data_IF_354043166548
#
_entry.id   IF_354043166548
#
_cell.length_a   1.000
_cell.length_b   1.000
_cell.length_c   1.000
_cell.angle_alpha   90.00
_cell.angle_beta   90.00
_cell.angle_gamma   90.00
#
_symmetry.space_group_name_H-M   'P 1'
#
loop_
_entity.id
_entity.type
_entity.pdbx_description
1 polymer ?
#
# COMPACT_ATOMS: atom_id res chain seq x y z
N UNK A 1 35.76 2.55 -10.05
CA UNK A 1 34.99 2.52 -8.51
C UNK A 1 35.15 0.81 -8.26
N UNK A 2 35.98 1.00 -6.92
CA UNK A 2 36.21 -0.21 -5.99
C UNK A 2 35.28 -0.75 -5.66
N UNK A 3 34.69 -1.83 -5.65
CA UNK A 3 33.05 -2.88 -5.07
C UNK A 3 33.36 -2.44 -3.69
N UNK A 4 34.44 -2.33 -2.86
CA UNK A 4 35.01 -2.05 -1.49
C UNK A 4 34.37 -0.94 -0.95
N UNK A 5 34.81 0.16 -1.95
CA UNK A 5 34.05 1.56 -1.35
C UNK A 5 32.43 1.78 -1.29
N UNK A 6 31.58 1.14 -2.53
CA UNK A 6 30.11 1.07 -2.70
C UNK A 6 29.70 0.06 -1.37
N UNK A 7 30.73 -1.20 -1.23
CA UNK A 7 29.97 -2.06 0.16
C UNK A 7 30.06 -1.36 1.46
N UNK A 8 31.38 -0.33 1.90
CA UNK A 8 31.09 0.16 2.87
C UNK A 8 30.26 1.68 2.62
N UNK A 9 29.83 1.90 1.71
CA UNK A 9 29.10 3.92 1.49
C UNK A 9 27.57 2.43 1.78
N UNK A 10 27.42 1.39 0.89
CA UNK A 10 25.62 1.30 1.56
C UNK A 10 25.96 0.91 2.79
N UNK A 11 26.69 0.15 3.39
CA UNK A 11 26.59 -0.53 4.85
C UNK A 11 26.76 0.05 5.87
N UNK A 12 27.33 1.50 5.43
CA UNK A 12 27.13 2.81 6.49
C UNK A 12 26.01 3.57 6.57
N UNK A 13 25.90 3.43 4.94
CA UNK A 13 24.05 4.31 4.91
C UNK A 13 23.32 3.44 5.50
N UNK A 14 23.18 2.22 5.32
CA UNK A 14 22.35 1.29 5.86
C UNK A 14 22.56 1.38 7.40
N UNK A 15 23.24 0.99 7.99
CA UNK A 15 23.48 1.34 9.31
C UNK A 15 23.10 2.76 9.95
N UNK A 16 23.55 3.84 9.14
CA UNK A 16 22.93 5.47 9.56
C UNK A 16 21.33 5.53 9.31
N UNK A 17 21.13 4.84 8.14
CA UNK A 17 19.39 4.81 8.43
C UNK A 17 18.94 3.67 9.34
N UNK A 18 19.31 3.14 9.62
CA UNK A 18 18.67 2.03 10.33
C UNK A 18 19.34 2.86 12.21
N UNK A 19 20.18 3.05 12.52
CA UNK A 19 20.85 3.63 13.42
C UNK A 19 19.81 4.73 14.28
N UNK A 20 19.78 5.86 13.37
CA UNK A 20 18.93 7.00 12.87
C UNK A 20 17.88 6.59 13.38
N UNK A 21 16.89 5.66 12.96
CA UNK A 21 15.53 5.47 13.38
C UNK A 21 14.66 4.31 13.68
N UNK A 22 15.46 3.31 14.11
CA UNK A 22 15.06 2.24 14.84
C UNK A 22 14.65 2.49 16.47
N UNK A 23 13.53 2.95 17.07
CA UNK A 23 12.85 3.09 18.02
C UNK A 23 12.67 1.76 18.89
N UNK A 24 12.59 1.16 20.17
CA UNK A 24 11.62 0.31 20.31
C UNK A 24 11.21 0.88 21.67
N UNK A 25 9.47 0.31 21.28
CA UNK A 25 8.47 0.73 21.52
C UNK A 25 8.14 -0.40 22.52
N UNK A 26 8.95 -0.77 23.26
CA UNK A 26 9.24 -2.03 24.90
C UNK A 26 7.85 -2.25 25.32
N UNK A 27 6.84 -1.56 24.66
CA UNK A 27 5.75 -1.87 26.01
C UNK A 27 4.37 -2.20 24.49
N UNK A 28 4.60 -1.80 23.23
CA UNK A 28 3.65 -1.41 22.49
C UNK A 28 2.68 -0.52 22.47
N UNK A 29 2.77 -0.03 23.03
CA UNK A 29 1.83 1.46 23.63
C UNK A 29 3.01 2.60 22.75
N UNK A 30 1.39 3.71 22.35
CA UNK A 30 2.50 5.24 21.29
C UNK A 30 1.54 6.27 22.70
N UNK A 31 2.46 7.31 23.21
CA UNK A 31 2.16 8.22 23.77
C UNK A 31 0.72 9.21 22.96
N UNK A 32 -0.04 9.86 23.64
CA UNK A 32 -1.12 10.62 23.10
C UNK A 32 -1.15 11.57 24.24
N UNK A 33 -2.24 12.88 24.28
CA UNK A 33 -2.98 13.33 25.31
C UNK A 33 -3.99 13.29 24.90
N UNK A 34 -5.03 13.19 25.95
CA UNK A 34 -6.68 13.83 25.81
C UNK A 34 -6.65 14.96 25.84
N UNK A 35 -6.99 15.68 25.35
CA UNK A 35 -7.55 17.43 25.76
C UNK A 35 -8.98 17.56 26.31
N UNK A 36 -9.28 17.39 27.04
CA UNK A 36 -10.90 17.38 27.53
C UNK A 36 -11.32 19.13 27.91
N UNK A 37 -12.21 19.41 27.50
CA UNK A 37 -12.94 21.20 27.27
C UNK A 37 -11.71 21.81 27.58
N UNK A 38 -10.74 21.72 26.23
CA UNK A 38 -9.69 22.45 25.73
C UNK A 38 -8.81 22.84 27.12
N UNK A 39 -8.74 22.46 28.33
CA UNK A 39 -8.39 22.84 29.36
C UNK A 39 -7.59 21.75 30.02
N UNK A 40 -8.04 20.93 30.25
CA UNK A 40 -7.34 19.46 31.14
C UNK A 40 -6.90 18.46 30.03
N UNK A 41 -5.57 18.26 30.70
CA UNK A 41 -4.55 17.79 29.58
C UNK A 41 -4.57 16.16 30.25
N UNK A 42 -4.76 14.91 29.47
CA UNK A 42 -4.46 13.73 30.23
C UNK A 42 -3.79 13.03 29.28
N UNK A 43 -2.68 12.72 29.48
CA UNK A 43 -1.11 11.72 29.04
C UNK A 43 -1.85 10.49 28.76
N UNK A 44 -2.06 9.64 28.01
CA UNK A 44 -2.71 8.39 27.51
C UNK A 44 -1.76 7.79 26.92
N UNK A 45 -1.81 6.44 27.20
CA UNK A 45 -0.86 5.19 26.21
C UNK A 45 -1.92 4.31 25.30
N UNK A 46 -1.54 4.75 24.07
CA UNK A 46 -2.53 3.73 22.84
C UNK A 46 -2.16 3.06 22.55
N UNK A 47 -3.03 2.45 22.27
CA UNK A 47 -3.40 0.59 21.81
C UNK A 47 -3.71 0.67 20.72
N UNK A 48 -3.39 0.00 19.86
CA UNK A 48 -4.32 -0.65 18.84
C UNK A 48 -3.47 -2.21 18.20
N UNK A 49 -4.52 -2.63 17.50
CA UNK A 49 -4.53 -4.17 16.74
C UNK A 49 -5.17 -4.53 16.15
N UNK A 50 -5.35 -5.29 15.13
CA UNK A 50 -5.79 -6.26 14.03
C UNK A 50 -6.47 -7.52 14.65
N UNK A 51 -5.68 -7.59 16.02
CA UNK A 51 -5.18 -8.94 16.04
C UNK A 51 -6.04 -9.61 17.07
N UNK A 52 -7.15 -10.70 17.10
CA UNK A 52 -7.88 -10.45 18.32
C UNK A 52 -7.45 -11.45 19.59
N UNK A 53 -6.07 -11.90 19.25
CA UNK A 53 -5.15 -12.90 20.57
C UNK A 53 -4.65 -11.63 21.07
N UNK A 54 -4.11 -10.85 20.35
CA UNK A 54 -2.97 -9.51 21.32
C UNK A 54 -4.24 -8.72 21.52
N UNK A 55 -5.16 -8.28 21.17
CA UNK A 55 -6.21 -7.78 22.37
C UNK A 55 -6.78 -8.34 23.51
N UNK A 56 -7.35 -9.76 23.34
CA UNK A 56 -7.33 -10.56 24.20
C UNK A 56 -5.80 -10.34 25.30
N UNK A 57 -5.19 -10.37 25.11
CA UNK A 57 -3.88 -10.64 25.86
C UNK A 57 -3.78 -9.06 26.60
N UNK A 58 -3.87 -8.48 25.72
CA UNK A 58 -3.90 -7.08 26.47
C UNK A 58 -4.75 -6.70 27.84
N UNK A 59 -5.88 -7.09 27.35
CA UNK A 59 -6.69 -7.35 28.86
C UNK A 59 -6.47 -7.37 29.81
N UNK A 60 -5.68 -8.40 29.90
CA UNK A 60 -5.03 -9.51 31.13
C UNK A 60 -3.64 -8.54 31.87
N UNK A 61 -3.31 -7.60 31.12
CA UNK A 61 -2.15 -6.65 31.55
C UNK A 61 -2.58 -6.17 32.32
N UNK A 62 -1.53 -5.32 33.42
CA UNK A 62 -1.90 -4.60 34.37
C UNK A 62 -2.00 -3.14 33.74
N UNK A 63 -2.73 -1.99 34.30
CA UNK A 63 -2.25 -0.89 33.53
C UNK A 63 -1.87 -0.24 34.62
N UNK A 64 -0.36 0.67 34.30
CA UNK A 64 -0.16 1.79 35.05
C UNK A 64 -0.16 3.12 34.57
N UNK A 65 -1.22 3.28 34.21
CA UNK A 65 -1.40 4.88 32.68
C UNK A 65 -2.83 4.37 32.09
N UNK A 66 -3.37 6.24 31.96
CA UNK A 66 -4.60 6.17 31.64
C UNK A 66 -4.37 5.33 29.92
N UNK A 67 -5.12 4.34 29.75
CA UNK A 67 -5.11 3.98 28.16
C UNK A 67 -6.13 4.15 27.72
N UNK A 68 -6.00 4.54 26.08
CA UNK A 68 -7.02 4.85 25.26
C UNK A 68 -7.03 3.39 23.98
N UNK A 69 -7.68 2.62 23.90
CA UNK A 69 -7.48 1.76 22.43
C UNK A 69 -8.20 2.06 21.85
N UNK A 70 -7.82 2.10 20.30
CA UNK A 70 -8.09 2.47 19.18
C UNK A 70 -8.77 1.16 18.91
N UNK A 71 -10.21 1.35 18.46
CA UNK A 71 -10.85 0.12 17.94
C UNK A 71 -10.51 -0.10 16.39
N UNK A 72 -10.63 -1.51 15.47
CA UNK A 72 -10.94 -0.82 14.26
C UNK A 72 -11.92 -2.06 13.45
N UNK A 73 -12.42 -2.10 12.19
CA UNK A 73 -13.11 -2.69 12.04
C UNK A 73 -12.70 -4.58 12.51
N UNK A 74 -11.51 -4.82 12.45
CA UNK A 74 -11.09 -6.58 12.88
C UNK A 74 -11.68 -6.47 13.80
N UNK A 75 -10.99 -6.18 15.01
CA UNK A 75 -11.55 -5.76 16.51
C UNK A 75 -13.36 -5.71 16.34
N UNK A 76 -14.32 -5.46 16.04
CA UNK A 76 -15.15 -5.16 16.30
C UNK A 76 -16.13 -6.40 15.72
N UNK A 77 -15.31 -7.13 15.27
CA UNK A 77 -16.09 -8.66 14.69
C UNK A 77 -16.05 -9.18 15.78
N UNK A 78 -15.14 -8.84 17.32
CA UNK A 78 -14.96 -9.57 18.47
C UNK A 78 -15.84 -9.18 19.61
N UNK A 79 -16.81 -7.73 19.03
CA UNK A 79 -17.87 -7.03 20.10
C UNK A 79 -18.21 -8.53 21.13
N UNK A 80 -18.75 -9.27 20.78
CA UNK A 80 -19.87 -10.00 21.26
C UNK A 80 -19.19 -11.58 22.22
N UNK A 81 -17.70 -11.42 21.66
CA UNK A 81 -16.67 -12.21 22.96
C UNK A 81 -16.67 -11.99 24.01
N UNK A 82 -16.78 -12.81 24.52
CA UNK A 82 -16.24 -12.59 26.16
C UNK A 82 -14.99 -12.35 26.66
N UNK A 83 -13.78 -11.39 25.86
CA UNK A 83 -12.93 -10.33 25.51
C UNK A 83 -13.56 -9.00 26.04
N UNK A 84 -14.28 -8.85 24.90
CA UNK A 84 -15.09 -7.67 25.32
C UNK A 84 -15.89 -7.00 26.49
N UNK A 85 -16.48 -7.79 27.14
CA UNK A 85 -17.18 -8.30 28.64
C UNK A 85 -15.67 -8.04 29.50
N UNK A 86 -14.56 -8.24 29.25
CA UNK A 86 -14.06 -8.38 29.86
C UNK A 86 -12.95 -7.08 30.65
N UNK A 87 -12.87 -6.11 29.28
CA UNK A 87 -12.73 -4.81 29.25
C UNK A 87 -13.88 -3.95 29.96
N UNK A 88 -14.67 -4.37 29.85
CA UNK A 88 -15.81 -3.44 30.55
C UNK A 88 -15.42 -4.14 31.73
N UNK A 89 -15.82 -5.13 32.80
CA UNK A 89 -15.58 -5.54 34.18
C UNK A 89 -13.73 -4.84 34.91
N UNK A 90 -13.17 -4.83 33.74
CA UNK A 90 -11.89 -4.19 33.99
C UNK A 90 -12.19 -2.66 33.93
N UNK A 91 -13.07 -1.97 33.92
CA UNK A 91 -13.81 -0.74 33.93
C UNK A 91 -12.82 0.12 32.83
N UNK A 92 -12.92 -0.32 31.69
CA UNK A 92 -12.95 0.49 30.30
C UNK A 92 -14.10 0.79 29.58
N UNK A 93 -14.65 2.50 29.58
CA UNK A 93 -15.50 2.87 29.05
C UNK A 93 -15.42 2.78 27.53
N UNK A 94 -16.42 2.73 26.56
CA UNK A 94 -16.86 2.74 25.31
C UNK A 94 -17.18 4.02 24.87
N UNK A 95 -16.67 4.40 24.09
CA UNK A 95 -15.87 5.98 23.55
C UNK A 95 -16.79 5.99 21.98
N UNK A 96 -17.46 6.73 21.42
CA UNK A 96 -17.74 7.31 20.15
C UNK A 96 -16.31 7.84 19.71
N UNK A 97 -16.46 8.34 18.22
CA UNK A 97 -15.68 8.81 17.73
C UNK A 97 -15.17 10.59 18.40
N UNK A 98 -16.21 11.00 19.07
CA UNK A 98 -16.31 12.32 19.77
C UNK A 98 -16.12 12.10 21.15
N UNK A 99 -15.20 10.90 21.80
CA UNK A 99 -15.07 11.32 23.12
C UNK A 99 -16.17 10.64 23.78
N UNK A 100 -17.30 10.66 23.64
CA UNK A 100 -18.78 10.75 24.34
C UNK A 100 -19.11 9.01 24.78
N UNK A 101 -19.60 8.54 25.54
CA UNK A 101 -20.02 7.56 25.74
C UNK A 101 -21.04 6.91 24.35
N UNK A 102 -20.17 5.59 24.54
CA UNK A 102 -21.37 5.22 23.17
C UNK A 102 -22.31 4.27 23.54
N UNK A 103 -23.31 4.16 22.75
CA UNK A 103 -24.49 2.76 22.97
C UNK A 103 -23.32 1.38 22.29
N UNK A 104 -23.84 0.86 23.77
CA UNK A 104 -22.90 -0.84 23.34
C UNK A 104 -23.80 -1.38 22.34
N UNK A 105 -25.30 -1.63 22.19
CA UNK A 105 -25.68 -2.39 20.84
C UNK A 105 -25.48 -2.20 19.97
N UNK A 106 -24.20 -1.09 19.04
CA UNK A 106 -24.33 -1.15 18.01
C UNK A 106 -22.60 -1.16 17.97
N UNK A 107 -21.92 -2.18 17.00
CA UNK A 107 -20.20 -1.87 16.70
C UNK A 107 -19.80 -0.76 16.51
N UNK A 108 -20.73 0.43 15.52
CA UNK A 108 -20.53 1.19 14.97
C UNK A 108 -20.60 2.40 15.47
N UNK A 109 -20.97 2.60 16.13
CA UNK A 109 -21.20 3.42 17.63
C UNK A 109 -19.91 3.70 18.29
N UNK A 110 -19.32 3.17 18.58
CA UNK A 110 -17.90 3.39 19.52
C UNK A 110 -16.82 2.62 18.52
N UNK A 111 -15.43 3.70 18.93
CA UNK A 111 -14.65 3.64 18.33
C UNK A 111 -13.68 3.34 19.39
N UNK A 112 -13.21 3.90 20.89
CA UNK A 112 -12.10 3.56 22.09
C UNK A 112 -12.97 2.55 23.05
N UNK A 113 -11.59 2.19 23.42
CA UNK A 113 -12.15 1.89 24.76
C UNK A 113 -11.16 3.40 25.60
N UNK A 114 -11.82 3.36 26.44
CA UNK A 114 -10.84 4.31 27.52
C UNK A 114 -10.93 3.99 28.96
N UNK A 115 -9.97 3.71 29.64
CA UNK A 115 -9.64 3.64 30.84
C UNK A 115 -8.45 4.46 31.68
N UNK A 116 -9.58 5.35 32.34
CA UNK A 116 -8.74 6.47 33.29
C UNK A 116 -8.02 5.34 34.21
N UNK A 117 -6.60 5.74 35.16
CA UNK A 117 -5.48 5.47 36.11
C UNK A 117 -6.21 6.01 37.39
N UNK A 118 -6.80 7.03 37.32
CA UNK A 118 -7.45 7.48 38.63
C UNK A 118 -8.85 8.37 38.22
N UNK A 119 -9.39 8.34 38.88
CA UNK A 119 -10.90 8.97 39.07
C UNK A 119 -10.93 10.13 37.78
N UNK A 120 -10.12 11.61 38.61
CA UNK A 120 -10.00 12.42 38.40
C UNK A 120 -9.50 12.74 36.81
N UNK A 121 -9.29 11.47 35.81
CA UNK A 121 -8.65 11.47 34.75
C UNK A 121 -9.61 11.07 33.64
N UNK A 122 -10.85 10.92 34.75
CA UNK A 122 -12.34 10.04 33.93
C UNK A 122 -12.68 11.45 32.78
N UNK A 123 -13.44 11.03 31.70
CA UNK A 123 -14.21 11.89 30.54
C UNK A 123 -15.60 12.11 31.31
N UNK A 124 -16.04 13.11 31.74
CA UNK A 124 -17.48 13.20 32.02
C UNK A 124 -18.43 13.17 30.73
N UNK A 125 -19.94 12.91 30.70
CA UNK A 125 -20.86 12.73 29.93
C UNK A 125 -20.84 14.22 29.33
N UNK A 126 -21.06 14.85 28.16
CA UNK A 126 -21.13 15.64 27.45
C UNK A 126 -19.65 17.21 27.16
N UNK A 127 -18.33 16.26 27.80
CA UNK A 127 -17.39 17.12 27.57
C UNK A 127 -16.70 16.82 26.39
N UNK A 128 -16.04 18.02 25.68
CA UNK A 128 -15.60 17.71 24.69
C UNK A 128 -14.38 17.34 24.79
N UNK A 129 -13.74 16.44 24.34
CA UNK A 129 -12.49 16.06 24.16
C UNK A 129 -12.12 15.38 22.84
N UNK A 130 -10.32 16.10 22.86
CA UNK A 130 -10.00 15.53 21.34
C UNK A 130 -8.38 14.77 21.79
N UNK A 131 -7.90 13.56 20.78
CA UNK A 131 -6.67 13.07 21.14
C UNK A 131 -5.54 13.98 20.07
N UNK A 132 -4.57 14.90 21.24
CA UNK A 132 -3.56 15.00 20.52
C UNK A 132 -2.29 14.12 20.61
N UNK A 133 -1.62 13.93 19.39
CA UNK A 133 -0.68 12.89 19.04
C UNK A 133 0.75 14.00 18.41
N UNK A 134 2.07 13.60 18.97
CA UNK A 134 3.07 14.00 18.18
C UNK A 134 3.40 13.66 16.56
N UNK A 135 2.46 12.45 16.39
CA UNK A 135 2.20 11.44 15.10
C UNK A 135 0.69 11.68 14.83
N UNK A 136 0.59 11.47 13.61
CA UNK A 136 -0.87 11.48 12.70
C UNK A 136 -1.23 10.51 13.02
N UNK A 137 -2.40 10.19 13.01
CA UNK A 137 -3.46 8.72 12.95
C UNK A 137 -3.90 8.57 11.72
N UNK A 138 -3.75 7.73 11.22
CA UNK A 138 -4.57 7.34 9.61
C UNK A 138 -5.25 6.20 9.78
N UNK A 139 -6.79 6.76 9.88
CA UNK A 139 -7.93 6.19 9.95
C UNK A 139 -8.58 6.06 9.05
N UNK A 140 -8.53 6.31 8.13
CA UNK A 140 -9.98 6.66 7.10
C UNK A 140 -10.96 5.83 6.49
N UNK A 141 -11.66 6.44 5.91
CA UNK A 141 -12.78 5.16 5.84
C UNK A 141 -12.10 4.54 4.72
N UNK A 142 -13.24 3.38 4.57
CA UNK A 142 -11.95 2.62 3.66
C UNK A 142 -12.97 2.90 1.98
N UNK A 143 -13.94 3.52 1.92
CA UNK A 143 -14.42 3.83 0.68
C UNK A 143 -15.53 4.63 0.75
N UNK A 144 -16.40 4.85 -0.16
CA UNK A 144 -17.79 5.61 -0.28
C UNK A 144 -18.94 4.35 -0.05
N UNK A 145 -20.31 4.35 0.96
CA UNK A 145 -21.07 3.88 0.79
C UNK A 145 -21.55 4.47 -0.34
N UNK A 146 -22.36 3.02 -1.45
CA UNK A 146 -23.58 3.38 -2.52
C UNK A 146 -24.12 1.97 -1.85
N UNK A 147 -25.41 2.85 -1.03
CA UNK A 147 -26.52 1.51 -1.43
C UNK A 147 -25.59 0.61 -0.13
N UNK A 148 -25.62 -1.07 -0.76
CA UNK A 148 -25.29 -2.05 -0.31
C UNK A 148 -23.52 -2.47 -0.71
N UNK A 149 -23.32 -1.71 -1.55
CA UNK A 149 -22.28 -1.88 -2.05
C UNK A 149 -20.84 -0.50 -1.67
N UNK A 150 -19.57 -0.83 -1.10
CA UNK A 150 -18.81 -0.15 -0.91
C UNK A 150 -17.83 -0.27 -1.78
N UNK A 151 -17.75 1.38 -2.53
CA UNK A 151 -16.73 2.07 -2.84
C UNK A 151 -15.03 1.76 -3.06
N UNK A 152 -14.36 1.07 -2.29
CA UNK A 152 -13.23 1.19 -1.95
C UNK A 152 -12.60 2.09 -2.40
N UNK A 153 -11.69 2.97 -1.82
CA UNK A 153 -10.46 4.16 -2.26
C UNK A 153 -9.31 3.33 -2.84
N UNK A 154 -9.05 1.78 -2.65
CA UNK A 154 -7.85 1.13 -3.06
C UNK A 154 -8.75 0.93 -4.86
N UNK A 155 -10.02 0.56 -4.94
CA UNK A 155 -10.69 0.47 -6.21
C UNK A 155 -10.40 1.85 -7.01
N UNK A 156 -10.94 2.83 -6.48
CA UNK A 156 -10.66 3.81 -7.16
C UNK A 156 -9.67 4.46 -7.54
N UNK A 157 -8.39 4.00 -6.61
CA UNK A 157 -6.97 4.60 -7.29
C UNK A 157 -6.66 3.27 -8.61
N UNK A 158 -7.39 2.04 -8.83
CA UNK A 158 -7.33 1.25 -9.95
C UNK A 158 -8.02 1.98 -11.25
N UNK A 159 -9.17 2.88 -10.97
CA UNK A 159 -9.98 3.22 -11.80
C UNK A 159 -9.41 4.77 -12.25
N UNK A 160 -8.53 5.55 -11.66
CA UNK A 160 -7.40 6.44 -11.77
C UNK A 160 -6.37 5.95 -12.50
N UNK A 161 -5.93 5.05 -12.31
CA UNK A 161 -4.35 4.13 -13.09
C UNK A 161 -4.71 4.20 -14.40
N UNK A 162 -6.14 3.15 -14.53
CA UNK A 162 -6.31 2.99 -16.02
C UNK A 162 -6.69 4.44 -16.91
N UNK A 163 -7.65 5.31 -15.97
CA UNK A 163 -8.67 6.21 -16.92
C UNK A 163 -7.65 7.58 -17.00
N UNK A 164 -6.53 7.97 -16.44
CA UNK A 164 -5.53 8.53 -16.77
C UNK A 164 -4.94 8.14 -17.43
N UNK A 165 -4.51 6.46 -17.98
CA UNK A 165 -3.75 5.91 -18.55
C UNK A 165 -4.38 6.35 -19.50
N UNK A 166 -5.61 5.99 -19.77
CA UNK A 166 -6.28 6.01 -21.06
C UNK A 166 -5.88 6.82 -21.74
N UNK A 167 -6.49 8.52 -21.06
CA UNK A 167 -6.26 9.74 -21.48
C UNK A 167 -4.96 10.10 -21.80
N UNK A 168 -4.05 9.67 -20.92
CA UNK A 168 -2.33 9.81 -21.51
C UNK A 168 -2.07 9.34 -22.82
N UNK A 169 -2.55 8.27 -22.71
CA UNK A 169 -2.18 7.18 -23.85
C UNK A 169 -3.04 7.77 -25.52
N UNK A 170 -4.00 8.56 -25.29
CA UNK A 170 -4.89 8.73 -26.37
C UNK A 170 -3.91 10.14 -26.94
N UNK A 171 -3.09 10.79 -25.74
CA UNK A 171 -2.69 11.96 -26.07
C UNK A 171 -1.29 11.78 -26.44
N UNK A 172 -0.82 10.69 -25.97
CA UNK A 172 0.51 10.22 -26.77
C UNK A 172 0.40 9.99 -28.13
N UNK A 173 -1.17 9.10 -28.81
CA UNK A 173 -1.30 8.39 -29.88
C UNK A 173 -1.32 9.98 -30.31
N UNK A 174 -2.00 10.89 -30.40
CA UNK A 174 -2.26 12.10 -31.00
C UNK A 174 -0.40 12.79 -31.29
N UNK A 175 -0.01 13.13 -30.39
CA UNK A 175 1.64 13.36 -30.71
C UNK A 175 2.78 12.87 -31.27
N UNK A 176 2.06 11.28 -31.97
CA UNK A 176 2.95 10.07 -32.53
C UNK A 176 2.52 9.83 -33.79
N UNK A 177 1.17 10.35 -34.18
CA UNK A 177 0.26 10.51 -35.78
C UNK A 177 -0.09 9.29 -35.69
N UNK A 178 -0.67 8.80 -34.11
CA UNK A 178 -1.30 7.28 -34.73
C UNK A 178 -2.73 6.79 -34.32
N UNK A 179 -2.87 6.11 -35.30
CA UNK A 179 -4.32 6.41 -35.24
C UNK A 179 -5.23 5.71 -33.99
N UNK A 180 -5.93 6.57 -33.68
CA UNK A 180 -7.04 6.54 -31.91
C UNK A 180 -7.73 4.80 -32.35
N UNK A 181 -8.01 4.33 -33.56
CA UNK A 181 -9.06 3.07 -33.57
C UNK A 181 -7.81 1.61 -32.48
N UNK A 182 -6.43 2.17 -32.37
CA UNK A 182 -5.52 1.18 -31.89
C UNK A 182 -5.44 1.80 -30.54
N UNK A 183 -5.87 2.56 -29.60
CA UNK A 183 -6.21 2.79 -28.14
C UNK A 183 -6.81 1.91 -27.52
N UNK A 184 -8.44 1.78 -28.02
CA UNK A 184 -9.31 1.20 -27.23
C UNK A 184 -8.98 -0.56 -27.07
N UNK A 185 -8.26 -1.31 -28.00
CA UNK A 185 -7.67 -2.34 -28.07
C UNK A 185 -6.12 -2.53 -27.23
N UNK A 186 -5.62 -1.36 -26.72
CA UNK A 186 -4.71 -1.59 -26.33
C UNK A 186 -4.92 -1.19 -24.52
N UNK A 187 -6.18 -0.62 -24.30
CA UNK A 187 -6.47 -0.28 -23.04
C UNK A 187 -7.57 -1.90 -22.82
N UNK A 188 -8.02 -2.24 -23.66
CA UNK A 188 -9.13 -3.54 -23.04
C UNK A 188 -8.12 -4.89 -22.84
N UNK A 189 -6.79 -4.95 -23.78
CA UNK A 189 -5.85 -6.30 -23.58
C UNK A 189 -4.77 -5.74 -22.16
N UNK A 190 -4.77 -4.33 -22.18
CA UNK A 190 -4.44 -4.43 -20.86
C UNK A 190 -5.23 -4.56 -19.81
N UNK A 191 -5.77 -3.99 -19.48
CA UNK A 191 -7.32 -4.10 -18.70
C UNK A 191 -7.87 -5.88 -18.36
N UNK A 192 -7.22 -6.41 -19.24
CA UNK A 192 -7.92 -7.89 -19.33
C UNK A 192 -6.84 -8.61 -18.45
N UNK A 193 -5.38 -7.78 -19.13
CA UNK A 193 -4.17 -8.91 -19.09
C UNK A 193 -3.72 -8.85 -17.51
N UNK A 194 -4.09 -7.37 -16.87
CA UNK A 194 -3.98 -7.34 -15.20
C UNK A 194 -5.17 -7.94 -14.56
N UNK A 195 -6.03 -7.93 -14.73
CA UNK A 195 -7.19 -8.66 -14.14
C UNK A 195 -7.69 -10.15 -13.95
N UNK A 196 -7.45 -10.56 -15.16
CA UNK A 196 -7.68 -11.91 -15.43
C UNK A 196 -6.10 -12.50 -15.21
N UNK A 197 -5.08 -12.01 -15.39
CA UNK A 197 -3.55 -12.58 -15.18
C UNK A 197 -3.04 -12.55 -14.12
N UNK A 198 -3.66 -11.42 -12.85
CA UNK A 198 -3.68 -11.62 -11.06
C UNK A 198 -4.24 -12.87 -11.00
N UNK A 199 -5.36 -12.47 -11.32
CA UNK A 199 -6.86 -13.63 -10.41
C UNK A 199 -6.22 -14.79 -10.83
N UNK A 200 -5.89 -15.35 -12.17
CA UNK A 200 -5.21 -16.65 -12.43
C UNK A 200 -3.79 -16.99 -11.92
N UNK A 201 -3.07 -16.00 -11.69
CA UNK A 201 -1.43 -16.25 -10.78
C UNK A 201 -1.82 -16.46 -9.70
N UNK A 202 -2.87 -16.01 -8.69
CA UNK A 202 -3.30 -16.16 -7.62
C UNK A 202 -3.86 -17.61 -7.32
N UNK A 203 -4.80 -18.12 -8.21
CA UNK A 203 -5.32 -19.08 -8.19
C UNK A 203 -4.65 -20.39 -8.33
N UNK A 204 -3.29 -20.37 -9.94
CA UNK A 204 -2.49 -21.23 -9.97
C UNK A 204 -1.38 -21.46 -8.96
N UNK A 205 -1.10 -20.15 -8.08
CA UNK A 205 0.32 -20.63 -7.22
C UNK A 205 -0.31 -20.50 -5.72
N UNK A 206 -1.62 -20.28 -5.35
CA UNK A 206 -1.76 -20.21 -3.72
C UNK A 206 -3.19 -20.83 -3.78
N UNK A 207 -4.12 -21.16 -4.78
CA UNK A 207 -4.66 -21.89 -4.37
C UNK A 207 -5.87 -22.51 -5.37
N UNK A 208 -4.86 -23.20 -5.58
CA UNK A 208 -5.36 -24.60 -7.07
C UNK A 208 -6.82 -25.19 -7.42
N UNK A 209 -7.12 -25.46 -5.69
CA UNK A 209 -7.76 -26.15 -5.71
C UNK A 209 -9.30 -25.08 -5.78
N UNK A 210 -9.69 -24.00 -6.41
CA UNK A 210 -10.70 -23.59 -6.76
C UNK A 210 -11.13 -23.86 -7.80
N UNK A 211 -9.96 -23.92 -9.09
CA UNK A 211 -10.34 -24.67 -10.45
C UNK A 211 -11.84 -26.05 -9.92
N UNK A 212 -11.84 -26.16 -9.16
CA UNK A 212 -12.43 -27.78 -8.87
C UNK A 212 -13.21 -27.69 -7.55
N UNK A 213 -13.61 -26.18 -6.94
CA UNK A 213 -14.30 -26.74 -5.84
C UNK A 213 -15.76 -25.28 -6.08
N UNK A 214 -14.57 -23.92 -6.95
CA UNK A 214 -15.62 -23.02 -6.91
C UNK A 214 -15.15 -22.45 -8.45
N UNK A 215 -15.34 -23.26 -9.65
CA UNK A 215 -14.76 -22.80 -10.47
C UNK A 215 -15.21 -21.37 -11.25
N UNK A 216 -15.91 -21.01 -11.27
CA UNK A 216 -16.65 -19.40 -11.49
C UNK A 216 -15.92 -18.49 -11.01
N UNK A 217 -15.98 -18.54 -9.52
CA UNK A 217 -14.80 -17.73 -8.45
C UNK A 217 -13.67 -17.39 -8.93
N UNK A 218 -13.05 -18.36 -9.83
CA UNK A 218 -11.75 -18.04 -10.70
C UNK A 218 -11.32 -16.78 -11.58
N UNK A 219 -12.82 -16.84 -12.31
CA UNK A 219 -12.88 -15.77 -13.64
C UNK A 219 -13.63 -14.63 -13.31
N UNK A 220 -14.86 -14.62 -12.24
CA UNK A 220 -15.96 -13.66 -11.98
C UNK A 220 -15.66 -13.08 -10.40
N UNK A 221 -16.19 -12.13 -9.74
CA UNK A 221 -16.04 -11.58 -8.55
C UNK A 221 -17.07 -11.74 -7.64
N UNK A 222 -17.35 -13.40 -7.85
CA UNK A 222 -18.38 -13.80 -7.08
C UNK A 222 -17.76 -15.46 -6.93
N UNK A 223 -18.65 -15.46 -5.72
CA UNK A 223 -18.21 -17.17 -4.81
C UNK A 223 -19.58 -17.52 -4.98
N UNK A 224 -20.00 -19.16 -5.55
CA UNK A 224 -20.59 -19.67 -5.52
C UNK A 224 -20.70 -20.62 -4.37
N UNK A 225 -19.60 -20.93 -3.72
CA UNK A 225 -20.13 -22.21 -2.63
C UNK A 225 -19.37 -21.65 -1.59
N UNK A 226 -20.00 -21.92 -0.05
CA UNK A 226 -21.06 -22.42 -0.02
C UNK A 226 -22.39 -21.66 -0.49
N UNK A 227 -22.57 -20.55 -0.59
CA UNK A 227 -23.17 -19.61 -1.05
C UNK A 227 -23.16 -18.62 -1.98
N UNK A 228 -24.13 -17.99 -2.74
CA UNK A 228 -23.67 -17.50 -3.59
C UNK A 228 -23.24 -15.66 -2.96
N UNK A 229 -22.50 -15.37 -3.12
CA UNK A 229 -21.72 -14.10 -2.79
C UNK A 229 -20.95 -12.49 -3.65
N UNK A 230 -21.56 -11.93 -4.07
CA UNK A 230 -20.71 -11.18 -4.74
C UNK A 230 -19.12 -10.26 -3.63
N UNK A 231 -17.70 -11.11 -4.24
CA UNK A 231 -17.17 -11.11 -3.36
C UNK A 231 -16.20 -10.17 -4.08
N UNK A 232 -16.37 -9.63 -5.03
CA UNK A 232 -15.26 -8.09 -5.81
C UNK A 232 -13.94 -9.13 -6.50
N UNK A 233 -12.96 -8.74 -6.96
CA UNK A 233 -12.02 -9.18 -7.15
C UNK A 233 -11.00 -9.15 -6.22
N UNK A 234 -11.15 -10.23 -5.37
CA UNK A 234 -10.05 -10.79 -4.32
C UNK A 234 -8.98 -11.71 -4.68
N UNK A 235 -7.92 -11.85 -3.82
CA UNK A 235 -7.33 -13.18 -4.52
C UNK A 235 -6.26 -12.46 -5.92
N UNK A 236 -5.29 -11.91 -5.90
CA UNK A 236 -4.74 -10.91 -6.81
C UNK A 236 -3.34 -11.44 -6.58
N UNK A 237 -2.19 -11.75 -7.73
CA UNK A 237 -1.00 -12.10 -7.89
C UNK A 237 -0.54 -10.87 -8.26
N UNK A 238 0.27 -10.10 -8.14
CA UNK A 238 1.10 -9.09 -8.91
C UNK A 238 2.26 -10.00 -10.52
N UNK A 239 2.77 -11.21 -9.93
CA UNK A 239 3.36 -11.63 -10.98
C UNK A 239 2.76 -12.43 -12.20
N UNK A 240 1.54 -12.68 -11.92
CA UNK A 240 0.71 -13.55 -12.73
C UNK A 240 0.24 -12.09 -13.55
N UNK A 241 -0.23 -10.87 -13.06
CA UNK A 241 -0.39 -9.77 -13.74
C UNK A 241 0.72 -9.45 -14.69
N UNK A 242 1.88 -9.05 -14.59
CA UNK A 242 3.10 -9.33 -14.97
C UNK A 242 3.15 -9.87 -16.23
N UNK A 243 3.22 -11.11 -16.56
CA UNK A 243 3.23 -12.36 -17.36
C UNK A 243 1.99 -11.60 -18.29
N UNK A 244 1.31 -11.70 -17.88
CA UNK A 244 -0.06 -11.69 -18.77
C UNK A 244 -0.20 -10.15 -19.40
N UNK A 245 0.41 -9.25 -18.77
CA UNK A 245 0.66 -7.95 -19.26
C UNK A 245 1.80 -7.73 -20.48
N UNK A 246 2.96 -8.40 -20.48
CA UNK A 246 4.25 -8.98 -21.08
C UNK A 246 3.14 -10.07 -22.38
N UNK A 247 2.32 -10.98 -22.06
CA UNK A 247 2.25 -11.70 -23.28
C UNK A 247 0.83 -10.52 -23.92
N UNK A 248 -0.46 -10.24 -23.37
CA UNK A 248 -0.94 -9.00 -24.37
C UNK A 248 -0.66 -7.88 -24.77
N UNK A 249 1.14 -6.76 -24.51
CA UNK A 249 1.50 -6.34 -24.67
C UNK A 249 2.03 -6.84 -26.28
N UNK A 250 3.20 -8.05 -26.31
CA UNK A 250 3.07 -8.86 -27.37
C UNK A 250 2.52 -8.88 -28.52
N UNK A 251 0.91 -9.32 -28.03
CA UNK A 251 0.09 -9.64 -29.11
C UNK A 251 -0.36 -8.54 -29.44
N UNK A 252 -0.68 -6.85 -29.16
CA UNK A 252 -1.25 -5.92 -29.44
C UNK A 252 0.11 -5.08 -30.42
N UNK A 253 1.01 -5.67 -29.78
CA UNK A 253 2.81 -5.12 -30.68
C UNK A 253 2.37 -5.70 -32.27
N UNK A 254 2.25 -6.67 -31.97
CA UNK A 254 2.55 -7.67 -33.35
C UNK A 254 1.41 -7.79 -34.19
N UNK A 255 0.50 -8.37 -33.72
CA UNK A 255 -0.92 -8.27 -34.32
C UNK A 255 -1.43 -7.48 -34.48
N UNK A 256 -2.03 -6.59 -33.94
CA UNK A 256 -2.81 -5.00 -33.74
C UNK A 256 -2.58 -4.06 -33.74
N UNK A 257 -1.74 -2.91 -33.45
CA UNK A 257 -0.60 -2.40 -34.18
C UNK A 257 0.32 -2.26 -34.81
N UNK A 258 1.09 -3.38 -35.21
CA UNK A 258 2.51 -3.98 -35.67
C UNK A 258 3.58 -3.45 -35.71
N UNK A 259 3.78 -2.38 -34.80
CA UNK A 259 4.79 -1.88 -34.25
C UNK A 259 6.09 -2.68 -33.34
N UNK A 260 6.83 -2.52 -33.79
CA UNK A 260 8.17 -2.79 -32.67
C UNK A 260 7.59 -3.09 -31.50
N UNK A 261 7.58 -3.72 -30.04
CA UNK A 261 7.20 -3.60 -28.75
C UNK A 261 7.79 -3.09 -27.80
N UNK A 262 9.07 -2.14 -28.46
CA UNK A 262 10.08 -1.43 -27.40
C UNK A 262 9.15 -0.26 -27.18
N UNK A 263 8.45 0.25 -28.34
CA UNK A 263 8.02 1.40 -28.78
C UNK A 263 6.50 1.31 -28.14
N UNK A 264 6.15 0.40 -27.87
CA UNK A 264 4.40 -0.10 -27.25
C UNK A 264 5.10 0.11 -25.62
N UNK A 265 6.28 -0.24 -25.23
CA UNK A 265 6.84 -0.43 -23.94
C UNK A 265 6.96 1.31 -23.79
N UNK A 266 7.86 2.17 -24.20
CA UNK A 266 8.27 2.76 -24.29
C UNK A 266 7.36 3.87 -23.70
N UNK A 267 6.05 3.79 -24.06
CA UNK A 267 4.84 4.64 -24.25
C UNK A 267 4.33 4.33 -22.61
N UNK A 268 3.97 2.91 -22.85
CA UNK A 268 3.64 2.14 -21.66
C UNK A 268 3.73 2.93 -20.13
N UNK A 269 5.50 2.71 -20.08
CA UNK A 269 6.19 3.11 -19.22
C UNK A 269 6.11 4.35 -18.51
N UNK A 270 5.69 5.14 -19.35
CA UNK A 270 5.20 6.50 -19.00
C UNK A 270 3.64 6.74 -18.30
N UNK A 271 3.12 6.02 -18.39
CA UNK A 271 1.79 5.67 -18.33
C UNK A 271 1.92 5.03 -16.91
N UNK A 272 2.54 4.01 -16.77
CA UNK A 272 2.65 3.02 -15.73
C UNK A 272 3.20 3.59 -14.37
N UNK A 273 4.32 4.35 -14.70
CA UNK A 273 4.82 5.29 -13.61
C UNK A 273 3.91 5.69 -12.85
N UNK A 274 2.79 6.90 -13.47
CA UNK A 274 1.56 7.36 -13.01
C UNK A 274 0.77 6.31 -11.93
N UNK A 275 0.18 5.63 -13.47
CA UNK A 275 -0.34 4.29 -12.64
C UNK A 275 -0.15 3.64 -11.22
N UNK A 276 1.50 3.44 -10.69
CA UNK A 276 1.71 3.13 -10.03
C UNK A 276 2.03 3.67 -8.95
N UNK A 277 2.43 4.88 -8.63
CA UNK A 277 2.02 5.86 -7.85
C UNK A 277 0.22 6.12 -7.53
N UNK A 278 -0.39 5.62 -8.46
CA UNK A 278 -1.99 5.42 -7.76
C UNK A 278 -2.02 4.54 -6.65
N UNK A 279 -1.69 2.91 -7.22
CA UNK A 279 -1.47 1.99 -6.52
C UNK A 279 -1.25 2.38 -5.23
N UNK A 280 0.26 2.79 -5.09
CA UNK A 280 0.67 3.48 -3.64
C UNK A 280 0.21 4.15 -3.04
N UNK A 281 -0.77 4.89 -3.41
CA UNK A 281 -2.04 5.45 -2.20
C UNK A 281 -2.85 4.77 -2.43
N UNK A 282 -3.07 3.95 -2.87
CA UNK A 282 -4.16 2.81 -2.54
C UNK A 282 -3.80 1.62 -0.88
N UNK A 283 -2.65 1.69 -1.33
CA UNK A 283 -1.70 0.31 -0.16
C UNK A 283 -1.93 1.72 0.98
N UNK A 284 -1.39 2.75 0.65
CA UNK A 284 -1.37 3.78 1.54
C UNK A 284 -3.07 3.95 2.49
N UNK A 285 -3.70 4.41 1.43
CA UNK A 285 -5.73 3.80 2.34
C UNK A 285 -5.63 2.80 3.15
N UNK A 286 -5.50 1.29 2.34
CA UNK A 286 -5.63 0.50 3.13
C UNK A 286 -4.25 0.28 3.98
N UNK A 287 -3.74 0.76 4.46
CA UNK A 287 -2.89 0.49 5.61
C UNK A 287 -1.48 -0.61 5.43
N UNK A 288 -1.24 -0.78 3.75
CA UNK A 288 -0.68 -1.69 2.99
C UNK A 288 0.92 -1.00 2.91
N UNK A 289 1.75 -2.38 3.30
CA UNK A 289 3.16 -2.03 2.62
C UNK A 289 3.98 -1.10 3.44
N UNK A 290 3.97 -0.31 5.08
CA UNK A 290 3.81 0.21 5.57
C UNK A 290 5.67 0.19 6.07
N UNK A 291 5.86 1.26 6.69
CA UNK A 291 7.45 0.70 6.94
C UNK A 291 7.86 0.61 8.19
N UNK A 292 9.13 0.47 8.68
CA UNK A 292 9.55 0.26 9.71
C UNK A 292 8.92 1.38 11.01
N UNK A 293 9.47 1.05 12.00
CA UNK A 293 8.85 2.16 12.78
C UNK A 293 9.68 3.59 13.39
N UNK A 294 9.23 4.44 13.55
CA UNK A 294 9.78 5.60 13.54
C UNK A 294 9.74 6.48 14.70
N UNK A 295 10.91 7.05 15.14
CA UNK A 295 10.57 8.09 16.07
C UNK A 295 9.02 8.91 16.06
N UNK A 296 8.15 8.89 16.80
CA UNK A 296 6.76 9.83 17.14
C UNK A 296 6.77 10.92 16.85
N UNK A 297 8.08 11.59 17.03
CA UNK A 297 8.32 13.10 16.66
C UNK A 297 8.93 13.56 15.31
N UNK A 298 8.77 12.27 14.57
CA UNK A 298 9.21 12.26 12.78
C UNK A 298 7.93 13.32 11.99
N UNK A 299 8.67 13.94 11.13
CA UNK A 299 7.84 14.86 10.56
C UNK A 299 6.68 13.57 9.99
N UNK A 300 7.19 12.39 9.60
CA UNK A 300 6.21 11.63 8.44
C UNK A 300 6.14 10.14 9.40
N UNK A 301 6.04 11.03 10.75
CA UNK A 301 5.28 9.54 12.16
C UNK A 301 3.89 9.07 11.59
N UNK A 302 3.21 8.10 11.34
CA UNK A 302 1.91 7.63 10.82
C UNK A 302 1.80 6.56 11.61
N UNK A 303 0.84 6.40 12.53
CA UNK A 303 0.04 4.87 13.34
C UNK A 303 -0.65 4.54 11.94
N UNK A 304 -0.95 3.26 12.33
CA UNK A 304 -1.87 2.86 10.90
C UNK A 304 -2.85 1.80 12.42
N UNK A 305 -4.24 2.12 12.49
CA UNK A 305 -4.64 1.29 13.21
C UNK A 305 -5.50 -0.02 12.63
N UNK A 306 -5.22 0.11 11.66
CA UNK A 306 -5.92 -0.81 10.98
C UNK A 306 -4.40 -1.99 9.96
N UNK A 307 -3.00 -1.28 10.61
CA UNK A 307 -2.27 -2.10 10.40
C UNK A 307 -2.86 -3.77 10.20
N UNK A 308 -2.02 -4.94 9.44
CA UNK A 308 -1.95 -6.72 9.17
C UNK A 308 -0.97 -6.77 10.76
N UNK A 309 -1.67 -7.33 11.43
CA UNK A 309 -0.67 -7.81 12.80
C UNK A 309 0.64 -8.65 12.47
N UNK A 310 0.80 -9.23 11.04
CA UNK A 310 1.84 -9.24 10.57
C UNK A 310 3.12 -8.28 10.65
N UNK A 311 2.96 -7.33 10.86
CA UNK A 311 3.99 -6.08 11.23
C UNK A 311 4.15 -5.91 12.30
N UNK A 312 3.84 -6.75 13.66
CA UNK A 312 4.01 -7.06 14.47
C UNK A 312 2.79 -5.53 15.54
N UNK A 313 3.68 -4.86 16.40
CA UNK A 313 2.81 -3.98 17.24
C UNK A 313 2.62 -2.75 16.30
N UNK A 314 1.85 -2.07 16.96
CA UNK A 314 0.73 -1.03 15.73
C UNK A 314 1.63 -0.14 16.51
N UNK A 315 2.36 1.06 15.88
CA UNK A 315 3.37 2.35 16.60
C UNK A 315 3.69 3.03 15.18
N UNK A 316 3.78 4.21 16.06
CA UNK A 316 4.36 5.03 14.38
C UNK A 316 5.40 4.71 13.09
N UNK A 317 5.08 4.39 12.35
CA UNK A 317 5.90 4.29 11.09
C UNK A 317 6.01 5.07 10.23
N UNK A 318 6.69 4.68 9.22
CA UNK A 318 7.05 5.46 7.87
C UNK A 318 6.28 5.50 6.81
N UNK A 319 4.90 5.86 6.19
CA UNK A 319 4.57 5.92 4.83
C UNK A 319 5.21 5.87 3.75
N UNK A 320 6.36 4.62 3.90
CA UNK A 320 6.50 3.78 2.70
C UNK A 320 6.13 4.12 1.12
N UNK A 321 4.77 3.84 1.51
CA UNK A 321 4.00 3.75 0.15
C UNK A 321 3.94 5.68 -0.35
N UNK A 322 3.71 6.40 0.41
CA UNK A 322 3.67 7.63 0.03
C UNK A 322 4.69 8.03 -0.64
N UNK A 323 5.75 7.77 0.17
CA UNK A 323 7.69 7.64 -0.28
C UNK A 323 7.58 7.47 -1.97
N UNK A 324 6.90 5.67 -2.42
CA UNK A 324 7.29 5.34 -3.53
C UNK A 324 6.19 6.10 -4.15
N UNK A 325 5.17 6.29 -4.37
CA UNK A 325 3.92 7.42 -5.07
C UNK A 325 4.63 8.69 -5.39
N UNK A 326 5.49 9.34 -4.21
CA UNK A 326 6.28 10.53 -5.02
C UNK A 326 7.47 10.10 -5.94
N UNK A 327 7.85 9.01 -5.61
CA UNK A 327 9.29 8.70 -6.12
C UNK A 327 8.48 8.54 -8.20
N UNK A 328 7.53 7.84 -7.91
CA UNK A 328 6.52 7.06 -9.58
C UNK A 328 6.02 8.39 -9.92
N UNK A 329 5.68 9.75 -9.12
CA UNK A 329 5.23 10.99 -9.57
C UNK A 329 6.49 11.38 -10.39
N UNK A 330 7.43 11.81 -9.91
CA UNK A 330 8.74 12.24 -10.45
C UNK A 330 9.18 11.79 -11.29
N UNK A 331 9.19 10.21 -11.43
CA UNK A 331 9.47 8.90 -12.77
C UNK A 331 8.62 9.32 -13.87
N UNK A 332 7.44 9.64 -13.79
CA UNK A 332 6.64 9.76 -14.88
C UNK A 332 6.56 11.62 -15.38
N UNK A 333 6.92 12.41 -14.56
CA UNK A 333 6.95 14.09 -14.85
C UNK A 333 8.67 13.98 -15.59
N UNK A 334 9.69 13.07 -15.16
CA UNK A 334 10.84 12.69 -16.05
C UNK A 334 10.64 11.98 -17.41
N UNK A 335 9.81 11.33 -17.58
CA UNK A 335 9.81 10.24 -18.77
C UNK A 335 8.90 10.82 -19.62
N UNK A 336 7.60 11.93 -19.10
CA UNK A 336 6.67 12.55 -19.73
C UNK A 336 7.62 13.83 -20.31
N UNK A 337 8.77 14.44 -19.62
CA UNK A 337 9.63 15.46 -20.13
C UNK A 337 10.29 15.51 -21.24
N UNK A 338 10.61 13.80 -20.99
CA UNK A 338 11.70 13.57 -22.23
C UNK A 338 11.22 12.92 -23.51
N UNK A 339 9.78 11.96 -23.04
CA UNK A 339 9.07 11.82 -24.19
C UNK A 339 8.61 13.33 -25.49
N UNK A 340 7.87 14.51 -24.85
CA UNK A 340 8.24 16.20 -25.39
C UNK A 340 9.16 16.64 -25.92
N UNK A 341 10.25 17.14 -24.71
CA UNK A 341 11.02 17.87 -25.54
C UNK A 341 12.38 17.35 -25.39
N UNK A 342 12.28 15.90 -26.17
CA UNK A 342 13.79 15.26 -26.43
C UNK A 342 13.76 14.26 -27.41
N UNK A 343 14.51 13.83 -28.55
CA UNK A 343 14.62 12.89 -29.49
C UNK A 343 14.36 10.94 -28.87
N UNK A 344 14.29 11.08 -27.60
CA UNK A 344 14.34 9.90 -26.75
C UNK A 344 13.31 9.05 -27.09
N UNK A 345 12.00 9.33 -27.82
CA UNK A 345 11.00 9.21 -27.99
C UNK A 345 11.21 7.76 -29.17
N UNK A 346 11.68 8.33 -30.09
CA UNK A 346 11.98 7.50 -31.61
C UNK A 346 13.40 6.53 -31.03
N UNK A 347 14.21 6.49 -29.88
CA UNK A 347 14.98 5.49 -29.80
C UNK A 347 14.31 4.60 -28.61
N UNK A 348 13.76 3.13 -29.77
CA UNK A 348 12.72 2.43 -29.17
C UNK A 348 13.20 1.54 -28.07
N UNK A 349 13.04 1.81 -27.22
CA UNK A 349 13.33 0.79 -25.88
C UNK A 349 13.90 1.69 -24.66
N UNK A 350 14.39 3.50 -25.20
CA UNK A 350 15.41 4.15 -24.39
C UNK A 350 14.53 4.36 -23.23
N UNK A 351 13.40 4.91 -23.31
CA UNK A 351 12.09 5.37 -22.01
C UNK A 351 11.53 4.42 -21.31
N UNK A 352 11.80 2.82 -21.61
CA UNK A 352 11.30 2.24 -20.96
C UNK A 352 12.49 1.47 -20.03
N UNK A 353 13.60 1.69 -20.63
CA UNK A 353 14.96 1.03 -20.23
C UNK A 353 15.35 2.06 -18.63
N UNK A 354 14.79 3.40 -19.50
CA UNK A 354 14.99 4.49 -17.92
C UNK A 354 13.83 4.36 -17.04
N UNK A 355 12.70 3.89 -17.37
CA UNK A 355 11.50 3.69 -16.46
C UNK A 355 12.15 2.53 -15.21
N UNK A 356 12.52 1.35 -16.26
CA UNK A 356 13.10 0.04 -15.54
C UNK A 356 14.10 0.48 -14.28
N UNK A 357 15.03 1.35 -14.77
CA UNK A 357 16.25 1.37 -13.70
C UNK A 357 15.91 2.65 -12.53
N UNK A 358 14.70 3.59 -12.83
CA UNK A 358 14.45 4.51 -11.93
C UNK A 358 13.46 3.84 -11.04
N UNK A 359 12.34 3.25 -11.14
CA UNK A 359 11.06 2.44 -10.87
C UNK A 359 12.10 1.98 -9.57
N UNK A 360 12.74 0.63 -9.87
CA UNK A 360 13.62 -0.54 -9.55
C UNK A 360 14.45 0.07 -8.44
N UNK A 361 15.22 1.22 -8.57
CA UNK A 361 15.78 2.42 -7.94
C UNK A 361 14.93 2.71 -6.77
N UNK A 362 13.88 3.75 -7.04
CA UNK A 362 13.02 4.01 -5.81
C UNK A 362 12.45 2.76 -4.61
N UNK A 363 12.49 1.60 -5.61
CA UNK A 363 11.89 0.50 -4.64
C UNK A 363 13.09 0.29 -4.07
N UNK A 364 14.33 -0.46 -4.54
CA UNK A 364 15.62 -0.47 -3.94
C UNK A 364 15.55 0.51 -2.42
N UNK A 365 15.54 1.69 -2.47
CA UNK A 365 15.62 2.63 -1.58
C UNK A 365 14.52 2.84 -1.05
N UNK A 366 13.41 2.93 -1.02
CA UNK A 366 12.10 3.12 0.15
C UNK A 366 12.31 1.62 0.73
N UNK A 367 12.92 0.23 -0.21
CA UNK A 367 13.02 -0.87 0.69
C UNK A 367 13.99 -0.92 2.44
N UNK A 368 15.00 0.01 2.49
CA UNK A 368 15.48 -0.03 3.50
C UNK A 368 14.50 0.71 4.44
N UNK A 369 13.57 1.65 4.34
CA UNK A 369 12.42 2.12 5.52
C UNK A 369 11.10 1.21 5.48
N UNK A 370 11.28 0.06 4.83
CA UNK A 370 10.05 -0.72 4.81
C UNK A 370 10.08 -1.96 5.49
N UNK A 371 9.16 -2.57 6.66
CA UNK A 371 8.83 -3.38 7.63
C UNK A 371 9.04 -4.52 6.33
N UNK A 372 9.67 -5.62 6.46
CA UNK A 372 9.10 -6.85 5.68
C UNK A 372 8.00 -7.39 5.74
N UNK A 373 7.42 -7.77 4.78
CA UNK A 373 6.53 -8.98 4.36
C UNK A 373 6.16 -9.68 4.72
N UNK A 374 6.20 -10.61 6.15
CA UNK A 374 6.25 -11.94 6.10
C UNK A 374 7.68 -12.32 5.56
N UNK A 375 8.16 -13.62 5.65
CA UNK A 375 9.41 -14.17 6.14
C UNK A 375 10.21 -13.48 4.93
N UNK A 376 11.58 -13.33 5.07
CA UNK A 376 12.41 -12.52 4.31
C UNK A 376 13.25 -13.99 3.63
N UNK A 377 12.41 -14.51 2.52
CA UNK A 377 13.13 -15.70 1.50
C UNK A 377 14.31 -15.43 1.00
N UNK A 378 15.20 -14.13 0.59
CA UNK A 378 16.50 -14.03 0.27
C UNK A 378 16.93 -12.65 1.20
N UNK A 379 18.11 -13.39 1.68
CA UNK A 379 19.47 -12.52 2.38
C UNK A 379 21.06 -12.30 2.01
N UNK A 380 20.98 -11.50 1.26
CA UNK A 380 22.37 -11.26 0.29
C UNK A 380 22.96 -10.91 0.25
N UNK A 381 24.52 -10.50 0.91
CA UNK A 381 25.14 -9.61 1.27
C UNK A 381 24.36 -7.94 1.83
N UNK A 382 23.70 -8.54 2.89
CA UNK A 382 22.94 -7.57 3.86
C UNK A 382 21.69 -7.02 3.28
N UNK A 383 21.30 -7.22 2.28
CA UNK A 383 20.17 -6.52 1.26
C UNK A 383 19.05 -7.90 1.46
N UNK A 384 17.81 -7.28 1.53
CA UNK A 384 16.80 -8.50 1.66
C UNK A 384 15.95 -8.37 0.61
N UNK A 385 15.13 -9.24 0.34
CA UNK A 385 14.31 -9.67 -1.21
C UNK A 385 14.15 -8.90 -1.55
N UNK A 386 13.52 -7.81 -1.74
CA UNK A 386 12.70 -6.44 -2.27
C UNK A 386 13.91 -5.84 -2.75
N UNK A 387 14.99 -5.78 -2.29
CA UNK A 387 16.66 -4.96 -2.91
C UNK A 387 17.48 -5.86 -3.54
N UNK A 388 17.19 -7.07 -3.67
CA UNK A 388 18.16 -8.46 -4.36
C UNK A 388 17.09 -8.33 -5.48
N UNK A 389 16.06 -8.51 -5.86
CA UNK A 389 15.27 -8.63 -6.98
C UNK A 389 15.27 -7.35 -7.51
N UNK A 390 15.25 -6.26 -7.38
CA UNK A 390 15.31 -4.69 -7.78
C UNK A 390 16.61 -4.85 -9.04
N UNK A 391 18.07 -5.47 -8.33
CA UNK A 391 18.80 -5.17 -9.07
C UNK A 391 18.88 -5.69 -11.02
N UNK A 392 18.28 -7.14 -10.69
CA UNK A 392 18.50 -7.84 -11.93
C UNK A 392 17.36 -7.08 -12.98
N UNK A 393 16.17 -6.07 -12.93
CA UNK A 393 15.35 -5.09 -13.29
C UNK A 393 15.89 -4.01 -14.11
N UNK A 394 17.17 -3.42 -12.60
CA UNK A 394 18.06 -2.36 -13.16
C UNK A 394 18.96 -2.23 -13.93
N UNK A 395 19.74 -4.09 -14.52
CA UNK A 395 20.34 -4.33 -14.92
C UNK A 395 19.73 -4.74 -16.60
N UNK A 396 18.44 -5.25 -16.66
CA UNK A 396 17.53 -5.15 -17.47
C UNK A 396 17.63 -4.00 -18.03
N UNK A 397 17.21 -3.13 -17.52
CA UNK A 397 16.57 -1.49 -18.15
C UNK A 397 18.12 -0.62 -18.37
N UNK A 398 19.38 -1.03 -18.09
CA UNK A 398 20.45 -0.44 -18.11
C UNK A 398 21.06 -1.53 -20.26
N UNK A 399 20.27 -2.87 -20.13
CA UNK A 399 20.53 -3.36 -21.44
C UNK A 399 19.80 -3.19 -22.27
N UNK A 400 18.37 -2.96 -21.96
CA UNK A 400 17.53 -2.01 -23.10
C UNK A 400 18.10 -1.34 -23.25
N UNK A 401 18.28 0.29 -22.56
CA UNK A 401 19.01 1.02 -23.46
C UNK A 401 20.16 1.27 -24.06
N UNK A 402 20.79 0.23 -24.24
CA UNK A 402 22.27 -0.26 -24.61
C UNK A 402 21.81 -0.60 -26.01
N UNK A 403 20.73 -1.44 -26.21
CA UNK A 403 20.04 -2.20 -27.10
C UNK A 403 19.57 -0.83 -28.23
N UNK A 404 18.64 -0.23 -27.09
CA UNK A 404 18.23 0.95 -27.82
C UNK A 404 18.63 2.02 -29.20
N UNK A 405 19.79 2.08 -28.75
CA UNK A 405 20.64 2.52 -29.03
C UNK A 405 21.08 2.32 -30.91
N UNK A 406 20.67 1.18 -31.15
CA UNK A 406 20.84 0.76 -32.47
C UNK A 406 19.76 0.55 -33.40
N UNK A 407 18.29 0.95 -32.37
CA UNK A 407 17.06 0.93 -32.82
C UNK A 407 16.38 2.19 -33.27
N UNK A 408 17.13 3.31 -33.91
CA UNK A 408 16.38 4.65 -34.14
C UNK A 408 15.28 4.27 -35.08
N UNK A 409 14.16 4.81 -35.01
CA UNK A 409 13.37 5.13 -35.66
C UNK A 409 13.26 6.79 -36.30
N UNK A 410 13.10 7.12 -37.54
CA UNK A 410 13.15 8.20 -38.57
C UNK A 410 12.40 9.33 -37.86
N UNK A 411 12.73 10.71 -37.90
CA UNK A 411 12.47 12.18 -36.95
C UNK A 411 10.60 12.31 -37.38
#
# INVERSE_FOLDING_TARGET
MNNILLRIYLFVFALFAQGLFSQNHTDGLSDGTLIVNKEKKIPVKIFATTSGRDFGSFAQKPQNSNILIILNSSINEYASTPVFEEYKIKGYKLLNKKFQPADTSNPKDYKYFYKPLNPQNDIEEGAKAELETPYKIWDPSVGFKLGPITLHFYSLMFVFAFGFGYILMKRIFKIDGVDQKYLDPLFTWTLIGTILGARLGHVIFYQPELFKQDFWSVFLPIQTKPEFKFTGFSGLASHGATIALILTTLYYSYKIIKKNPFWVYDRLGIVVALGGAFVRMGNFFNSEIIGKQVDPNSPFAILFPQQSSEYGITVPRYPSQLFEAIGYVLLFILLWYLYRKTDKKYQQGWLFGLFFIILWAIRFFVEFLKEPQGDEFIQFAGLNTGQVLSIPFMLAGFAIMLYSKKNKLEK
#
